data_IF_276777355925
#
_entry.id   IF_276777355925
#
_cell.length_a   1.000
_cell.length_b   1.000
_cell.length_c   1.000
_cell.angle_alpha   90.00
_cell.angle_beta   90.00
_cell.angle_gamma   90.00
#
_symmetry.space_group_name_H-M   'P 1'
#
loop_
_entity.id
_entity.type
_entity.pdbx_description
1 polymer ?
#
# COMPACT_ATOMS: atom_id res chain seq x y z
N UNK A 1 -1.74 4.61 -8.00
CA UNK A 1 -1.33 3.27 -7.36
C UNK A 1 -0.38 2.40 -8.26
N UNK A 2 -0.20 2.44 -9.54
CA UNK A 2 0.56 2.23 -10.85
C UNK A 2 2.23 2.77 -10.70
N UNK A 3 1.97 4.13 -10.42
CA UNK A 3 3.15 4.93 -10.13
C UNK A 3 4.33 4.57 -9.00
N UNK A 4 3.97 3.73 -8.37
CA UNK A 4 4.60 2.87 -6.75
C UNK A 4 4.75 1.35 -6.78
N UNK A 5 3.90 1.05 -8.27
CA UNK A 5 3.52 -0.53 -8.28
C UNK A 5 4.82 -0.71 -8.99
N UNK A 6 5.04 -2.24 -9.52
CA UNK A 6 6.03 -2.61 -10.35
C UNK A 6 5.06 -3.21 -11.82
N UNK A 7 3.82 -3.79 -11.47
CA UNK A 7 3.39 -4.72 -12.76
C UNK A 7 2.14 -4.54 -12.18
N UNK A 8 1.27 -4.94 -13.52
CA UNK A 8 -0.25 -5.17 -13.46
C UNK A 8 -0.85 -6.81 -13.07
N UNK A 9 -1.88 -6.50 -12.53
CA UNK A 9 -2.41 -8.34 -12.12
C UNK A 9 -3.07 -8.88 -14.23
N UNK A 10 -2.69 -10.08 -14.88
CA UNK A 10 -2.98 -10.53 -15.80
C UNK A 10 -4.29 -11.52 -14.89
N UNK A 11 -4.63 -11.25 -13.68
CA UNK A 11 -5.73 -12.62 -13.48
C UNK A 11 -7.24 -11.54 -12.93
N UNK A 12 -6.38 -10.41 -12.06
CA UNK A 12 -7.70 -8.93 -11.45
C UNK A 12 -7.49 -7.97 -12.00
N UNK A 13 -8.91 -7.96 -13.08
CA UNK A 13 -9.16 -6.24 -13.86
C UNK A 13 -10.10 -5.54 -13.56
N UNK A 14 -9.94 -4.37 -13.97
CA UNK A 14 -10.75 -3.24 -13.42
C UNK A 14 -11.40 -3.19 -14.34
N UNK A 15 -12.84 -3.57 -14.71
CA UNK A 15 -13.88 -3.44 -16.16
C UNK A 15 -13.92 -2.17 -16.54
N UNK A 16 -14.16 -0.69 -15.31
CA UNK A 16 -14.09 0.79 -15.78
C UNK A 16 -13.15 1.44 -16.05
N UNK A 17 -11.67 0.65 -15.98
CA UNK A 17 -10.36 0.94 -16.46
C UNK A 17 -9.60 0.21 -17.57
N UNK A 18 -10.87 -0.01 -18.42
CA UNK A 18 -11.10 -0.98 -19.68
C UNK A 18 -9.76 -2.27 -19.76
N UNK A 19 -10.27 -2.93 -18.35
CA UNK A 19 -10.28 -4.17 -17.66
C UNK A 19 -8.38 -4.06 -17.86
N UNK A 20 -7.86 -2.92 -17.21
CA UNK A 20 -6.69 -2.76 -16.81
C UNK A 20 -6.49 -3.79 -15.48
N UNK A 21 -5.32 -4.18 -15.15
CA UNK A 21 -4.94 -5.17 -14.34
C UNK A 21 -4.63 -4.30 -13.11
N UNK A 22 -5.27 -4.88 -11.77
CA UNK A 22 -4.93 -4.45 -10.38
C UNK A 22 -3.45 -4.14 -10.22
N UNK A 23 -3.09 -3.34 -9.45
CA UNK A 23 -1.56 -2.60 -9.50
C UNK A 23 -1.18 -3.94 -7.93
N UNK A 24 -0.06 -3.82 -8.94
CA UNK A 24 0.78 -5.28 -7.48
C UNK A 24 2.30 -5.20 -7.50
N UNK A 25 2.49 -5.40 -6.26
CA UNK A 25 4.05 -5.32 -5.80
C UNK A 25 4.20 -3.83 -5.52
N UNK A 26 4.21 -3.48 -4.77
CA UNK A 26 4.66 -2.06 -4.23
C UNK A 26 5.71 -1.70 -4.14
N UNK A 27 6.80 -1.02 -4.40
CA UNK A 27 8.01 -0.65 -4.14
C UNK A 27 8.37 0.16 -3.12
N UNK A 28 8.40 -0.48 -2.11
CA UNK A 28 8.85 0.65 -1.21
C UNK A 28 9.85 2.07 -1.37
N UNK A 29 11.19 1.66 -2.66
CA UNK A 29 12.07 2.54 -2.84
C UNK A 29 11.12 3.98 -3.91
N UNK A 30 9.94 3.67 -4.45
CA UNK A 30 9.46 4.62 -5.24
C UNK A 30 8.17 5.08 -4.14
N UNK A 31 8.00 4.63 -3.50
CA UNK A 31 6.63 5.52 -2.40
C UNK A 31 7.69 6.23 -1.24
N UNK A 32 9.23 6.17 -0.61
CA UNK A 32 9.69 6.90 0.03
C UNK A 32 10.31 8.41 -1.07
N UNK A 33 10.96 8.02 -1.56
CA UNK A 33 11.02 8.40 -3.23
C UNK A 33 10.16 9.71 -3.84
N UNK A 34 8.82 9.55 -3.80
CA UNK A 34 7.46 9.80 -4.30
C UNK A 34 6.69 10.57 -3.42
N UNK A 35 6.62 9.96 -2.13
CA UNK A 35 5.75 10.16 -0.79
C UNK A 35 4.56 9.63 -1.18
N UNK A 36 4.07 8.70 -2.30
CA UNK A 36 3.11 8.37 -3.06
C UNK A 36 2.81 6.79 -1.69
N UNK A 37 1.80 7.39 -0.89
CA UNK A 37 1.78 6.47 -0.46
C UNK A 37 0.50 5.41 -0.06
N UNK A 38 0.62 3.80 -0.11
CA UNK A 38 -0.83 3.57 -0.45
C UNK A 38 -1.83 3.77 0.39
N UNK A 39 -3.32 3.95 -0.65
CA UNK A 39 -4.43 4.44 0.20
C UNK A 39 -5.29 3.06 0.65
N UNK A 40 -6.34 2.59 1.65
CA UNK A 40 -6.73 1.60 1.81
C UNK A 40 -8.00 1.68 2.33
N UNK A 41 -9.13 1.28 1.77
CA UNK A 41 -10.54 1.18 2.58
C UNK A 41 -10.25 0.20 3.13
N UNK A 42 -11.13 0.56 4.49
CA UNK A 42 -11.02 0.55 5.50
C UNK A 42 -12.08 0.51 6.70
N UNK A 43 -13.02 -0.40 7.32
CA UNK A 43 -13.66 0.01 8.22
C UNK A 43 -13.47 0.67 9.38
N UNK A 44 -14.06 1.71 9.47
CA UNK A 44 -14.03 2.45 11.01
C UNK A 44 -14.52 1.49 12.15
N UNK A 45 -13.87 1.45 13.42
CA UNK A 45 -13.79 0.44 14.26
C UNK A 45 -14.07 1.68 15.34
N UNK A 46 -15.33 1.80 16.80
CA UNK A 46 -15.30 2.21 18.00
C UNK A 46 -13.78 1.80 18.56
N UNK A 47 -13.66 3.08 19.03
CA UNK A 47 -12.35 2.93 19.72
C UNK A 47 -12.51 1.78 21.15
N UNK A 48 -13.77 2.11 21.60
CA UNK A 48 -13.74 1.58 23.04
C UNK A 48 -14.97 0.44 23.52
N UNK A 49 -15.94 1.16 22.83
CA UNK A 49 -17.77 0.37 22.63
C UNK A 49 -17.38 -1.35 22.56
N UNK A 50 -16.50 -1.93 22.46
CA UNK A 50 -16.31 -3.59 21.70
C UNK A 50 -17.53 -3.74 20.26
N UNK A 51 -18.29 -2.32 20.37
CA UNK A 51 -19.18 -2.76 19.32
C UNK A 51 -19.17 -2.85 17.77
N UNK A 52 -17.58 -3.13 17.17
CA UNK A 52 -17.09 -3.25 16.37
C UNK A 52 -17.18 -2.42 15.07
N UNK A 53 -17.28 -2.17 13.83
CA UNK A 53 -17.21 -1.14 12.65
C UNK A 53 -18.55 -0.10 13.35
N UNK A 54 -18.40 0.76 13.03
CA UNK A 54 -19.11 2.06 12.90
C UNK A 54 -19.48 2.80 11.68
N UNK A 55 -18.43 2.97 10.82
CA UNK A 55 -18.69 3.34 9.72
C UNK A 55 -16.98 2.81 8.34
N UNK A 56 -17.37 3.63 7.43
CA UNK A 56 -16.05 3.11 6.38
C UNK A 56 -15.09 4.37 5.95
N UNK A 57 -14.03 4.41 5.30
CA UNK A 57 -13.16 5.30 5.04
C UNK A 57 -11.83 5.03 4.43
N UNK A 58 -11.48 5.82 3.86
CA UNK A 58 -9.72 5.48 3.28
C UNK A 58 -8.84 5.66 4.33
N UNK A 59 -7.83 4.77 5.13
CA UNK A 59 -6.72 5.38 5.31
C UNK A 59 -5.81 5.46 4.40
N UNK A 60 -4.63 5.76 4.84
CA UNK A 60 -3.41 6.25 4.59
C UNK A 60 -2.57 5.70 4.76
N UNK A 61 -1.48 4.72 4.17
CA UNK A 61 -0.30 4.13 5.24
C UNK A 61 0.64 5.10 5.70
N UNK A 62 0.80 4.34 6.77
CA UNK A 62 2.22 5.34 7.73
C UNK A 62 3.55 5.29 7.06
N UNK A 63 4.39 6.36 6.26
CA UNK A 63 5.64 6.42 5.68
C UNK A 63 7.19 5.65 6.34
N UNK A 64 6.30 5.44 7.58
CA UNK A 64 7.52 4.92 8.53
C UNK A 64 7.78 3.78 8.38
N UNK A 65 7.04 3.23 8.28
CA UNK A 65 7.03 1.78 8.05
C UNK A 65 7.43 1.13 6.31
N UNK A 66 7.44 2.42 5.20
CA UNK A 66 8.16 1.82 4.05
C UNK A 66 9.27 2.87 4.11
N UNK A 67 10.10 3.69 5.12
CA UNK A 67 10.96 3.85 5.30
C UNK A 67 12.34 3.19 6.09
N UNK A 68 11.17 2.29 7.25
CA UNK A 68 11.83 1.01 7.77
C UNK A 68 11.96 -0.14 6.82
N UNK A 69 11.37 -0.41 6.05
CA UNK A 69 11.55 -1.73 5.17
C UNK A 69 12.43 -1.27 4.10
N UNK A 70 12.49 0.00 3.71
CA UNK A 70 13.95 0.25 3.11
C UNK A 70 15.46 0.16 3.56
N UNK A 71 15.45 0.66 4.76
CA UNK A 71 16.68 0.85 5.67
C UNK A 71 16.92 -0.89 5.64
N UNK A 72 16.09 -1.74 6.46
CA UNK A 72 16.41 -3.26 6.53
C UNK A 72 16.96 -4.02 5.22
N UNK A 73 16.48 -3.34 3.54
CA UNK A 73 16.58 -4.27 2.52
C UNK A 73 18.39 -3.64 2.69
N UNK A 74 18.92 -2.52 2.94
CA UNK A 74 19.81 -2.28 2.92
C UNK A 74 21.18 -2.66 3.54
N UNK A 75 20.42 -2.74 4.97
CA UNK A 75 21.25 -3.67 6.16
C UNK A 75 21.66 -4.59 5.49
N UNK A 76 20.55 -5.55 4.70
CA UNK A 76 20.84 -6.95 4.47
C UNK A 76 22.08 -6.83 3.23
N UNK A 77 22.22 -6.11 2.39
CA UNK A 77 23.19 -5.73 1.50
C UNK A 77 24.96 -5.39 1.84
N UNK A 78 24.64 -5.30 3.12
CA UNK A 78 26.47 -4.60 4.04
C UNK A 78 26.74 -6.06 3.94
N UNK A 79 26.42 -6.86 3.99
CA UNK A 79 26.95 -8.59 4.35
C UNK A 79 26.90 -8.99 3.38
N UNK A 80 27.28 -8.92 2.29
CA UNK A 80 27.67 -9.70 1.03
C UNK A 80 28.78 -9.33 -0.16
#
# INVERSE_FOLDING_TARGET
MTRVCLADSTRFKIPVQGFRGTPLAVDVRKVVETGIRPKVTTGILHRSSGGGQIGAGVATAPIEGFLAGLFALDDDGAGM
#
